data_IF_710371874771
#
_entry.id   IF_710371874771
#
_cell.length_a   1.000
_cell.length_b   1.000
_cell.length_c   1.000
_cell.angle_alpha   90.00
_cell.angle_beta   90.00
_cell.angle_gamma   90.00
#
_symmetry.space_group_name_H-M   'P 1'
#
loop_
_entity.id
_entity.type
_entity.pdbx_description
1 polymer ?
#
# COMPACT_ATOMS: atom_id res chain seq x y z
N UNK A 1 16.66 -46.43 7.49
CA UNK A 1 15.81 -45.07 7.17
C UNK A 1 16.02 -44.83 5.81
N UNK A 2 15.32 -45.81 5.27
CA UNK A 2 15.17 -45.20 3.58
C UNK A 2 14.53 -44.14 3.21
N UNK A 3 15.22 -43.21 2.72
CA UNK A 3 15.02 -42.34 1.86
C UNK A 3 14.04 -42.85 0.46
N UNK A 4 12.66 -42.87 0.54
CA UNK A 4 12.54 -42.77 -0.30
C UNK A 4 12.32 -42.00 -2.04
N UNK A 5 13.76 -42.31 -2.75
CA UNK A 5 13.27 -41.49 -3.87
C UNK A 5 12.47 -41.41 -4.85
N UNK A 6 11.43 -42.46 -4.37
CA UNK A 6 10.48 -42.27 -5.60
C UNK A 6 9.34 -41.35 -4.97
N UNK A 7 9.44 -40.63 -4.00
CA UNK A 7 8.86 -39.55 -3.25
C UNK A 7 9.49 -37.97 -3.98
N UNK A 8 10.87 -38.40 -4.50
CA UNK A 8 11.27 -37.09 -4.94
C UNK A 8 10.87 -36.96 -6.28
N UNK A 9 11.10 -37.99 -7.13
CA UNK A 9 10.35 -37.77 -8.19
C UNK A 9 8.70 -37.49 -8.46
N UNK A 10 7.95 -37.27 -7.92
CA UNK A 10 6.41 -37.14 -7.39
C UNK A 10 5.96 -35.66 -7.16
N UNK A 11 7.27 -35.22 -6.63
CA UNK A 11 6.65 -33.65 -6.34
C UNK A 11 6.77 -32.97 -7.71
N UNK A 12 5.78 -32.69 -8.23
CA UNK A 12 5.40 -31.58 -9.18
C UNK A 12 5.43 -30.27 -8.74
N UNK A 13 6.77 -29.47 -9.18
CA UNK A 13 7.07 -28.67 -8.14
C UNK A 13 5.73 -27.73 -8.45
N UNK A 14 5.16 -27.17 -7.58
CA UNK A 14 3.69 -25.88 -7.70
C UNK A 14 4.89 -25.15 -8.54
N UNK A 15 4.10 -24.70 -9.76
CA UNK A 15 4.37 -23.70 -10.60
C UNK A 15 4.16 -22.34 -9.31
N UNK A 16 5.03 -21.63 -9.30
CA UNK A 16 5.27 -19.79 -9.39
C UNK A 16 4.46 -19.49 -9.21
N UNK A 17 3.71 -18.81 -8.99
CA UNK A 17 2.35 -18.11 -8.56
C UNK A 17 3.03 -16.99 -9.26
N UNK A 18 1.95 -16.87 -10.86
CA UNK A 18 1.98 -15.38 -10.70
C UNK A 18 1.87 -14.39 -10.33
N UNK A 19 2.68 -13.12 -10.57
CA UNK A 19 2.71 -11.66 -9.68
C UNK A 19 1.38 -11.29 -10.08
N UNK A 20 0.91 -10.49 -9.47
CA UNK A 20 -0.14 -9.95 -9.72
C UNK A 20 -0.02 -8.23 -10.46
N UNK A 21 1.23 -7.96 -10.64
CA UNK A 21 1.53 -7.16 -11.71
C UNK A 21 2.61 -7.38 -12.32
N UNK A 22 2.16 -6.92 -13.73
CA UNK A 22 2.96 -7.31 -14.77
C UNK A 22 4.45 -6.84 -14.66
N UNK A 23 5.25 -7.06 -15.36
CA UNK A 23 6.73 -6.42 -15.35
C UNK A 23 6.70 -4.98 -16.11
N UNK A 24 6.09 -4.69 -16.82
CA UNK A 24 5.56 -3.63 -17.95
C UNK A 24 5.10 -2.59 -17.12
N UNK A 25 4.07 -2.85 -16.66
CA UNK A 25 3.27 -2.60 -15.24
C UNK A 25 4.18 -1.50 -14.19
N UNK A 26 5.57 -2.52 -13.48
CA UNK A 26 6.33 -2.05 -12.58
C UNK A 26 7.18 -1.25 -13.13
N UNK A 27 7.74 -1.46 -14.60
CA UNK A 27 8.89 -0.71 -14.73
C UNK A 27 8.74 0.47 -15.55
N UNK A 28 7.02 0.79 -15.76
CA UNK A 28 6.19 1.88 -16.43
C UNK A 28 6.01 2.99 -14.90
N UNK A 29 5.99 2.54 -13.67
CA UNK A 29 5.83 2.77 -12.49
C UNK A 29 7.48 3.40 -11.93
N UNK A 30 8.05 2.73 -11.95
CA UNK A 30 9.72 2.92 -12.09
C UNK A 30 10.51 4.02 -12.82
N UNK A 31 10.03 4.33 -14.09
CA UNK A 31 10.28 5.01 -14.74
C UNK A 31 9.49 6.74 -14.59
N UNK A 32 8.54 6.41 -13.96
CA UNK A 32 7.60 7.82 -13.71
C UNK A 32 8.25 7.88 -12.31
N UNK A 33 8.78 7.65 -11.08
CA UNK A 33 9.23 7.90 -10.26
C UNK A 33 10.82 8.44 -10.27
N UNK A 34 11.20 7.80 -11.57
CA UNK A 34 12.65 8.36 -11.54
C UNK A 34 12.32 9.93 -12.43
N UNK A 35 11.86 10.16 -13.56
CA UNK A 35 11.77 11.14 -13.70
C UNK A 35 11.31 12.23 -13.12
N UNK A 36 10.21 11.89 -12.39
CA UNK A 36 10.09 12.79 -11.37
C UNK A 36 10.67 13.49 -10.44
N UNK A 37 11.53 12.46 -9.87
CA UNK A 37 12.67 12.55 -8.75
C UNK A 37 13.75 13.56 -9.41
N UNK A 38 14.32 13.46 -11.07
CA UNK A 38 14.84 13.79 -11.59
C UNK A 38 14.71 15.23 -11.88
N UNK A 39 13.50 15.69 -11.74
CA UNK A 39 12.68 17.46 -12.04
C UNK A 39 12.40 17.72 -10.85
N UNK A 40 12.08 17.26 -9.74
CA UNK A 40 12.12 17.70 -8.59
C UNK A 40 13.55 17.98 -7.96
N UNK A 41 14.68 16.80 -7.87
CA UNK A 41 15.57 17.84 -7.63
C UNK A 41 16.20 18.68 -8.94
N UNK A 42 15.85 18.82 -9.82
CA UNK A 42 16.70 19.88 -10.42
C UNK A 42 15.69 21.61 -10.21
N UNK A 43 14.46 21.50 -9.77
CA UNK A 43 13.72 22.37 -8.95
C UNK A 43 13.99 22.78 -8.01
N UNK A 44 14.65 21.97 -7.01
CA UNK A 44 14.46 21.65 -5.39
C UNK A 44 12.77 21.26 -4.80
N UNK A 45 12.23 20.71 -5.65
CA UNK A 45 10.43 20.48 -4.95
C UNK A 45 10.72 19.65 -3.74
N UNK A 46 11.37 19.64 -2.83
CA UNK A 46 11.51 18.79 -1.97
C UNK A 46 9.74 18.55 -0.93
N UNK A 47 8.85 19.23 -0.96
CA UNK A 47 7.87 19.40 -0.20
C UNK A 47 6.92 18.30 -0.24
N UNK A 48 5.76 18.09 0.89
CA UNK A 48 5.04 17.27 0.84
C UNK A 48 4.00 16.90 -0.74
N UNK A 49 3.53 18.01 -0.97
CA UNK A 49 3.09 18.11 -2.21
C UNK A 49 3.54 17.43 -3.32
N UNK A 50 4.96 17.84 -3.54
CA UNK A 50 5.51 17.22 -5.10
C UNK A 50 6.00 15.57 -4.35
N UNK A 51 6.04 15.34 -2.90
CA UNK A 51 6.02 13.82 -2.93
C UNK A 51 4.35 13.05 -3.32
N UNK A 52 3.88 13.21 -2.79
CA UNK A 52 2.31 13.39 -3.59
C UNK A 52 2.47 13.06 -5.04
N UNK A 53 2.66 14.00 -5.41
CA UNK A 53 3.41 14.22 -7.37
C UNK A 53 3.96 12.82 -7.57
N UNK A 54 4.52 12.45 -6.97
CA UNK A 54 5.63 11.14 -6.78
C UNK A 54 4.72 9.93 -7.17
N UNK A 55 3.89 9.90 -6.21
CA UNK A 55 2.77 8.65 -6.04
C UNK A 55 2.74 8.87 -7.51
N UNK A 56 1.72 10.20 -7.67
CA UNK A 56 1.10 9.96 -8.65
C UNK A 56 2.25 9.75 -9.80
N UNK A 57 2.84 10.43 -10.17
CA UNK A 57 4.12 9.85 -11.05
C UNK A 57 4.32 8.36 -11.50
N UNK A 58 4.35 7.42 -10.04
CA UNK A 58 4.08 6.08 -10.37
C UNK A 58 2.82 5.49 -10.81
N UNK A 59 2.06 6.12 -10.27
CA UNK A 59 0.91 5.24 -10.49
C UNK A 59 0.13 5.53 -11.59
N UNK A 60 -0.05 6.61 -12.63
CA UNK A 60 -0.54 6.88 -13.96
C UNK A 60 0.45 6.45 -14.72
N UNK A 61 1.50 6.29 -15.12
CA UNK A 61 2.24 5.14 -16.03
C UNK A 61 1.60 3.92 -15.85
N UNK A 62 1.86 3.15 -14.31
CA UNK A 62 1.06 1.88 -14.22
C UNK A 62 -0.46 1.76 -14.94
N UNK A 63 -1.00 2.65 -14.50
CA UNK A 63 -2.55 2.11 -14.59
C UNK A 63 -2.79 2.59 -16.18
N UNK A 64 -1.68 3.07 -16.84
CA UNK A 64 -1.95 3.43 -18.44
C UNK A 64 -1.52 2.36 -18.94
N UNK A 65 -0.43 1.41 -18.58
CA UNK A 65 -0.04 0.26 -19.13
C UNK A 65 -0.69 -0.87 -18.77
N UNK A 66 -1.20 -0.98 -17.55
CA UNK A 66 -2.51 -1.96 -17.33
C UNK A 66 -3.45 -2.05 -18.25
N UNK A 67 -4.34 -0.72 -18.23
CA UNK A 67 -5.73 -0.71 -18.88
C UNK A 67 -4.93 -1.07 -20.81
N UNK A 68 -3.52 -0.41 -21.31
CA UNK A 68 -3.62 -0.24 -22.89
C UNK A 68 -3.18 -1.12 -23.21
N UNK A 69 -2.22 -1.75 -22.77
CA UNK A 69 -1.00 -3.11 -22.86
C UNK A 69 -1.67 -3.95 -22.63
N UNK A 70 -1.51 -4.22 -21.25
CA UNK A 70 -1.60 -5.83 -20.55
C UNK A 70 -3.28 -5.73 -20.58
N UNK A 71 -4.26 -4.73 -20.61
CA UNK A 71 -5.97 -4.88 -20.65
C UNK A 71 -5.92 -6.15 -19.55
N UNK A 72 -6.10 -5.38 -18.15
CA UNK A 72 -6.15 -5.95 -17.22
C UNK A 72 -7.39 -6.47 -17.01
N UNK A 73 -8.00 -5.50 -17.46
CA UNK A 73 -9.59 -4.80 -17.47
C UNK A 73 -10.39 -5.79 -17.55
N UNK A 74 -9.99 -6.83 -18.84
CA UNK A 74 -10.82 -8.06 -19.64
C UNK A 74 -10.00 -9.07 -18.38
N UNK A 75 -9.37 -8.98 -17.89
CA UNK A 75 -8.86 -10.72 -17.38
C UNK A 75 -9.86 -11.51 -16.14
N UNK A 76 -10.33 -12.41 -16.31
CA UNK A 76 -11.34 -13.13 -15.71
C UNK A 76 -11.49 -12.75 -14.14
N UNK A 77 -9.97 -12.62 -13.41
CA UNK A 77 -10.09 -12.44 -11.93
C UNK A 77 -10.48 -11.05 -11.64
N UNK A 78 -10.82 -10.44 -12.35
CA UNK A 78 -11.35 -8.79 -12.13
C UNK A 78 -12.74 -9.15 -11.60
N UNK A 79 -13.36 -10.56 -12.37
CA UNK A 79 -15.06 -11.19 -12.12
C UNK A 79 -15.89 -9.67 -12.82
N UNK A 80 -15.30 -8.97 -13.80
CA UNK A 80 -16.31 -8.32 -14.16
C UNK A 80 -16.49 -8.81 -15.69
N UNK A 81 -18.17 -8.84 -16.23
CA UNK A 81 -18.50 -9.38 -17.47
C UNK A 81 -19.00 -7.76 -18.44
N UNK A 82 -17.65 -7.20 -19.32
CA UNK A 82 -18.32 -6.12 -20.22
C UNK A 82 -19.09 -6.61 -20.84
N UNK A 83 -19.35 -7.71 -21.59
CA UNK A 83 -20.55 -7.78 -22.48
C UNK A 83 -22.62 -8.11 -21.71
N UNK A 84 -22.29 -8.35 -20.63
CA UNK A 84 -23.49 -8.73 -19.62
C UNK A 84 -24.12 -7.40 -18.92
N UNK A 85 -24.46 -6.27 -19.93
CA UNK A 85 -24.39 -5.05 -19.04
C UNK A 85 -25.84 -5.09 -18.44
N UNK A 86 -26.47 -5.33 -17.15
CA UNK A 86 -27.42 -5.08 -16.63
C UNK A 86 -27.88 -3.81 -16.56
N UNK A 87 -29.64 -3.89 -16.50
CA UNK A 87 -30.10 -2.31 -16.50
C UNK A 87 -29.93 -1.62 -15.08
N UNK A 88 -29.67 -0.61 -15.09
CA UNK A 88 -29.17 0.46 -13.91
C UNK A 88 -30.28 -0.12 -13.10
N UNK A 89 -32.10 -0.36 -12.93
CA UNK A 89 -32.83 -0.59 -12.17
C UNK A 89 -32.90 -1.59 -11.36
N UNK A 90 -32.20 -2.65 -11.99
CA UNK A 90 -31.71 -4.15 -11.35
C UNK A 90 -31.00 -4.30 -10.49
N UNK A 91 -30.08 -3.29 -10.54
CA UNK A 91 -29.14 -3.31 -9.51
C UNK A 91 -28.96 -2.37 -8.67
N UNK A 92 -29.73 -1.48 -8.81
CA UNK A 92 -30.02 -0.10 -7.95
C UNK A 92 -30.09 -0.50 -6.08
N UNK A 93 -30.91 -1.57 -6.17
CA UNK A 93 -30.83 -2.42 -4.70
C UNK A 93 -29.79 -2.73 -3.95
N UNK A 94 -29.23 -3.39 -4.78
CA UNK A 94 -27.78 -3.64 -4.45
C UNK A 94 -26.81 -2.95 -4.71
N UNK A 95 -26.75 -1.96 -5.49
CA UNK A 95 -25.92 -1.07 -5.40
C UNK A 95 -25.81 0.15 -4.03
N UNK A 96 -27.07 0.19 -3.89
CA UNK A 96 -27.37 0.47 -2.66
C UNK A 96 -26.92 0.40 -0.98
N UNK A 97 -27.11 -0.86 -1.46
CA UNK A 97 -26.87 -2.14 0.24
C UNK A 97 -25.27 -1.90 -0.33
N UNK A 98 -24.45 -2.20 -1.12
CA UNK A 98 -22.97 -1.90 -0.96
C UNK A 98 -22.10 -0.79 -0.29
N UNK A 99 -23.19 0.65 -1.29
CA UNK A 99 -23.26 1.48 -1.06
C UNK A 99 -22.78 1.57 0.73
N UNK A 100 -24.02 1.82 1.44
CA UNK A 100 -24.38 1.59 2.68
C UNK A 100 -22.71 0.90 3.80
N UNK A 101 -22.76 -0.38 3.37
CA UNK A 101 -21.52 -1.31 3.79
C UNK A 101 -20.24 -0.60 3.87
N UNK A 102 -19.71 0.40 2.52
CA UNK A 102 -18.73 1.17 1.90
C UNK A 102 -18.79 2.59 3.31
N UNK A 103 -19.90 2.89 3.14
CA UNK A 103 -19.90 3.81 4.15
C UNK A 103 -19.79 4.06 5.85
N UNK A 104 -20.48 2.55 5.86
CA UNK A 104 -20.43 2.12 7.27
C UNK A 104 -18.93 1.88 7.69
N UNK A 105 -18.24 1.24 6.33
CA UNK A 105 -16.69 1.18 6.82
C UNK A 105 -15.91 2.60 6.84
N UNK A 106 -16.18 3.27 6.36
CA UNK A 106 -15.29 4.56 6.19
C UNK A 106 -16.12 5.54 7.18
N UNK A 107 -16.81 5.61 7.72
CA UNK A 107 -17.03 6.21 9.12
C UNK A 107 -16.52 5.52 10.34
N UNK A 108 -16.58 4.20 10.35
CA UNK A 108 -15.87 3.44 11.33
C UNK A 108 -13.84 3.27 11.03
N UNK A 109 -13.64 3.67 9.97
CA UNK A 109 -11.85 4.11 9.95
C UNK A 109 -11.93 5.11 10.27
N UNK A 110 -13.19 6.14 10.22
CA UNK A 110 -12.70 7.91 10.42
C UNK A 110 -12.91 8.35 11.73
N UNK A 111 -13.53 6.89 13.12
CA UNK A 111 -13.82 6.93 14.14
C UNK A 111 -12.26 6.48 15.30
N UNK A 112 -11.81 5.33 14.22
CA UNK A 112 -10.63 5.03 14.79
C UNK A 112 -9.51 6.18 14.68
N UNK A 113 -9.27 6.67 13.50
CA UNK A 113 -8.54 7.73 13.09
C UNK A 113 -9.00 9.32 14.04
N UNK A 114 -10.08 9.67 13.97
CA UNK A 114 -10.46 10.29 15.40
C UNK A 114 -10.15 10.20 16.56
N UNK A 115 -10.44 9.21 17.17
CA UNK A 115 -9.93 8.61 18.82
C UNK A 115 -8.52 8.23 18.90
N UNK A 116 -7.47 8.03 17.40
CA UNK A 116 -6.60 7.70 17.73
C UNK A 116 -5.54 8.95 17.75
N UNK A 117 -5.57 10.17 19.06
CA UNK A 117 -4.72 10.97 18.92
C UNK A 117 -3.27 11.80 18.45
N UNK A 118 -2.48 10.11 17.97
CA UNK A 118 -0.86 9.92 18.22
C UNK A 118 -1.10 10.00 16.39
N UNK A 119 -2.65 9.89 15.15
CA UNK A 119 -3.08 10.09 14.19
C UNK A 119 -2.66 11.57 13.93
N UNK A 120 -3.07 12.83 14.98
CA UNK A 120 -3.06 13.69 14.51
C UNK A 120 -2.17 14.95 14.74
N UNK A 121 -0.37 14.20 15.11
CA UNK A 121 0.76 14.50 15.60
C UNK A 121 1.86 14.19 14.80
N UNK A 122 2.74 15.42 14.04
CA UNK A 122 3.95 14.45 13.55
C UNK A 122 3.74 14.26 11.80
N UNK A 123 4.33 13.47 11.51
CA UNK A 123 4.00 12.86 9.87
C UNK A 123 2.86 12.49 9.96
N UNK A 124 1.76 11.92 10.71
CA UNK A 124 0.69 11.48 10.39
C UNK A 124 -0.51 12.50 10.33
N UNK A 125 -0.35 13.64 10.83
CA UNK A 125 -1.27 14.78 10.58
C UNK A 125 -1.39 15.21 9.50
N UNK A 126 0.05 15.35 8.21
CA UNK A 126 -0.29 14.86 6.92
C UNK A 126 -1.27 13.65 6.51
N UNK A 127 -1.18 12.44 6.74
CA UNK A 127 -1.98 11.84 6.17
C UNK A 127 -3.34 12.06 6.39
N UNK A 128 -3.65 12.15 8.14
CA UNK A 128 -5.16 12.87 7.91
C UNK A 128 -5.46 13.76 7.13
N UNK A 129 -4.49 14.68 6.79
CA UNK A 129 -4.86 15.74 6.21
C UNK A 129 -5.22 15.59 5.05
N UNK A 130 -4.20 14.28 4.22
CA UNK A 130 -5.08 13.61 2.94
C UNK A 130 -6.31 12.63 2.99
N UNK A 131 -6.40 12.25 4.07
CA UNK A 131 -8.03 11.77 4.28
C UNK A 131 -9.13 12.45 4.49
N UNK A 132 -8.61 13.62 5.07
CA UNK A 132 -9.66 14.71 5.46
C UNK A 132 -10.18 16.03 3.63
N UNK A 133 -9.31 16.18 3.16
CA UNK A 133 -9.91 16.11 2.10
C UNK A 133 -10.03 15.49 0.79
N UNK A 134 -9.74 13.33 0.73
CA UNK A 134 -10.08 12.92 -0.30
C UNK A 134 -11.38 12.57 0.36
N UNK A 135 -12.04 12.40 1.63
CA UNK A 135 -13.24 11.53 1.85
C UNK A 135 -14.10 11.88 1.15
N UNK A 136 -14.64 13.14 1.08
CA UNK A 136 -15.81 13.79 0.54
C UNK A 136 -15.96 13.34 -0.94
N UNK A 137 -14.93 13.63 -1.93
CA UNK A 137 -14.22 13.03 -2.97
C UNK A 137 -14.98 11.88 -3.19
N UNK A 138 -14.32 10.99 -2.64
CA UNK A 138 -14.16 9.53 -2.55
C UNK A 138 -15.95 8.69 -2.51
N UNK A 139 -16.58 9.54 -1.27
CA UNK A 139 -18.07 9.49 -0.71
C UNK A 139 -18.51 9.81 -1.72
N UNK A 140 -18.63 11.19 -2.72
CA UNK A 140 -19.23 11.22 -3.81
C UNK A 140 -18.85 10.48 -5.21
N UNK A 141 -17.64 10.16 -5.57
CA UNK A 141 -17.19 9.61 -6.32
C UNK A 141 -17.75 7.60 -6.56
N UNK A 142 -17.71 7.39 -5.12
CA UNK A 142 -18.46 5.94 -5.06
C UNK A 142 -19.71 5.38 -5.39
N UNK A 143 -20.54 6.50 -5.51
CA UNK A 143 -21.73 6.91 -5.87
C UNK A 143 -21.74 5.91 -7.61
N UNK A 144 -21.40 7.02 -8.56
CA UNK A 144 -21.57 6.34 -10.28
C UNK A 144 -20.69 5.60 -10.23
N UNK A 145 -19.75 5.15 -9.50
CA UNK A 145 -18.51 3.71 -9.08
C UNK A 145 -19.32 2.60 -9.14
N UNK A 146 -20.14 2.74 -7.58
CA UNK A 146 -20.81 1.28 -7.60
C UNK A 146 -21.70 1.29 -8.17
N UNK A 147 -22.73 2.36 -8.84
CA UNK A 147 -23.88 2.21 -9.79
C UNK A 147 -23.44 1.85 -11.21
N UNK A 148 -22.62 1.71 -11.25
CA UNK A 148 -21.71 1.38 -12.68
C UNK A 148 -21.02 0.56 -12.87
N UNK A 149 -20.41 0.01 -11.81
CA UNK A 149 -19.45 -1.40 -12.00
C UNK A 149 -20.32 -2.97 -11.64
N UNK A 150 -21.48 -2.97 -10.84
CA UNK A 150 -22.48 -3.46 -10.37
C UNK A 150 -23.49 -4.22 -11.99
N UNK A 151 -23.48 -3.31 -12.75
CA UNK A 151 -24.30 -3.33 -13.52
C UNK A 151 -22.90 -4.84 -14.68
N UNK A 152 -22.30 -4.64 -14.64
CA UNK A 152 -21.31 -5.89 -15.31
C UNK A 152 -20.29 -6.70 -14.31
N UNK A 153 -20.40 -6.34 -13.04
CA UNK A 153 -20.36 -7.51 -12.04
C UNK A 153 -20.70 -9.11 -12.47
N UNK A 154 -19.70 -10.00 -12.39
CA UNK A 154 -20.30 -11.71 -12.58
C UNK A 154 -21.27 -11.97 -11.31
N UNK A 155 -20.64 -12.04 -10.11
CA UNK A 155 -21.17 -11.92 -9.03
C UNK A 155 -20.91 -10.59 -7.96
N UNK A 156 -22.15 -10.06 -8.18
CA UNK A 156 -22.18 -8.58 -7.65
C UNK A 156 -22.71 -8.56 -6.62
N UNK A 157 -23.15 -9.06 -5.46
CA UNK A 157 -23.23 -9.78 -4.12
C UNK A 157 -21.72 -10.03 -3.38
N UNK A 158 -20.89 -8.88 -3.21
CA UNK A 158 -19.40 -9.10 -2.87
C UNK A 158 -19.08 -8.83 -1.61
N UNK A 159 -18.14 -8.60 -1.32
CA UNK A 159 -18.36 -8.41 0.38
C UNK A 159 -18.20 -7.51 0.92
N UNK A 160 -18.74 -6.06 0.46
CA UNK A 160 -18.87 -4.71 0.62
C UNK A 160 -20.47 -5.00 0.87
N UNK A 161 -21.31 -5.45 -0.29
CA UNK A 161 -22.74 -6.08 -0.58
C UNK A 161 -22.86 -6.46 1.36
N UNK A 162 -21.93 -7.66 1.68
CA UNK A 162 -22.23 -8.35 2.40
C UNK A 162 -22.92 -7.93 4.04
N UNK A 163 -21.61 -6.80 4.15
CA UNK A 163 -21.42 -6.18 5.05
C UNK A 163 -22.95 -4.76 5.21
N UNK A 164 -23.00 -4.17 4.18
CA UNK A 164 -24.43 -3.44 4.12
C UNK A 164 -25.63 -4.12 3.90
N UNK A 165 -25.89 -5.36 3.84
CA UNK A 165 -26.77 -6.67 3.97
C UNK A 165 -26.94 -6.55 5.54
N UNK A 166 -26.09 -7.32 5.87
CA UNK A 166 -26.34 -7.15 7.67
C UNK A 166 -26.63 -5.80 7.84
N UNK A 167 -25.73 -4.61 8.09
CA UNK A 167 -26.39 -3.25 8.62
C UNK A 167 -27.67 -2.96 8.40
N UNK A 168 -28.86 -3.42 6.87
CA UNK A 168 -29.68 -3.06 6.60
C UNK A 168 -30.74 -3.97 6.83
N UNK A 169 -30.46 -5.37 7.61
CA UNK A 169 -31.61 -6.72 7.98
C UNK A 169 -31.77 -7.19 6.51
N UNK A 170 -30.68 -7.16 5.65
CA UNK A 170 -31.11 -8.31 4.15
C UNK A 170 -30.88 -9.53 4.52
N UNK A 171 -31.88 -10.92 4.50
CA UNK A 171 -31.38 -12.12 4.32
C UNK A 171 -30.08 -12.24 3.21
N UNK A 172 -29.52 -13.90 3.96
CA UNK A 172 -28.40 -14.10 2.66
C UNK A 172 -27.33 -13.96 2.78
N UNK A 173 -27.01 -12.98 4.21
CA UNK A 173 -25.77 -12.79 4.26
C UNK A 173 -24.61 -13.84 5.29
N UNK A 174 -23.63 -13.88 4.29
CA UNK A 174 -22.74 -14.59 4.57
C UNK A 174 -21.35 -13.96 5.97
N UNK A 175 -21.13 -14.27 6.68
CA UNK A 175 -20.51 -13.90 8.00
C UNK A 175 -18.99 -14.26 7.33
N UNK A 176 -18.77 -14.80 6.84
CA UNK A 176 -16.97 -14.82 6.27
C UNK A 176 -16.28 -14.13 4.88
N UNK A 177 -17.73 -13.92 4.54
CA UNK A 177 -17.31 -11.97 3.60
C UNK A 177 -17.17 -11.49 4.31
N UNK A 178 -18.03 -11.23 5.56
CA UNK A 178 -17.75 -9.78 6.31
C UNK A 178 -16.54 -9.61 7.48
N UNK A 179 -16.29 -10.62 7.30
CA UNK A 179 -14.58 -10.79 7.99
C UNK A 179 -13.21 -10.69 6.91
N UNK A 180 -14.03 -11.04 6.09
CA UNK A 180 -12.57 -11.11 5.00
C UNK A 180 -12.85 -9.46 4.71
N UNK A 181 -14.45 -8.96 4.86
CA UNK A 181 -13.89 -6.80 4.06
C UNK A 181 -13.82 -6.69 5.65
N UNK A 182 -13.57 -6.73 6.22
CA UNK A 182 -12.66 -6.20 7.74
C UNK A 182 -11.44 -6.22 7.70
N UNK A 183 -11.38 -7.57 7.62
CA UNK A 183 -9.19 -7.68 7.32
C UNK A 183 -9.15 -7.27 6.18
N UNK A 184 -9.41 -7.25 5.28
CA UNK A 184 -8.75 -6.50 3.89
C UNK A 184 -9.12 -4.54 4.62
N UNK A 185 -9.97 -4.03 4.82
CA UNK A 185 -10.45 -2.59 5.09
C UNK A 185 -9.16 -2.46 6.25
N UNK A 186 -8.98 -3.27 7.49
CA UNK A 186 -7.95 -3.37 8.29
C UNK A 186 -6.43 -3.48 7.62
N UNK A 187 -6.08 -4.00 6.97
CA UNK A 187 -4.56 -4.13 6.42
C UNK A 187 -5.10 -2.59 5.78
N UNK A 188 -5.63 -1.88 4.77
CA UNK A 188 -5.44 -0.73 4.08
C UNK A 188 -5.67 -0.01 5.04
N UNK A 189 -6.38 0.21 5.92
CA UNK A 189 -6.84 1.29 7.53
C UNK A 189 -5.16 1.89 7.86
N UNK A 190 -4.53 0.88 8.41
CA UNK A 190 -3.23 0.49 9.24
C UNK A 190 -1.85 0.95 8.13
N UNK A 191 -1.77 0.69 6.34
CA UNK A 191 -0.98 0.53 6.09
C UNK A 191 -0.96 1.98 4.83
N UNK A 192 -2.25 2.71 5.11
CA UNK A 192 -2.18 3.76 4.05
C UNK A 192 -2.14 4.70 4.80
N UNK A 193 -1.85 4.73 5.86
CA UNK A 193 -2.03 5.90 7.16
C UNK A 193 -0.40 5.89 7.32
N UNK A 194 -0.06 5.15 6.98
CA UNK A 194 1.49 5.15 7.43
C UNK A 194 2.60 5.11 5.91
N UNK A 195 1.41 5.05 4.94
CA UNK A 195 2.70 5.21 4.02
C UNK A 195 2.40 6.71 3.61
N UNK A 196 1.14 7.29 3.66
CA UNK A 196 1.04 8.85 3.55
C UNK A 196 1.59 9.50 4.31
N UNK A 197 2.08 9.03 5.57
CA UNK A 197 3.21 9.73 6.88
C UNK A 197 4.60 9.66 6.30
N UNK A 198 5.25 8.86 5.64
CA UNK A 198 6.49 8.42 5.50
C UNK A 198 7.08 9.11 4.19
N UNK A 199 5.74 8.85 3.06
CA UNK A 199 6.26 9.45 1.73
C UNK A 199 6.85 10.67 2.15
N UNK A 200 6.54 11.86 2.29
CA UNK A 200 6.57 13.25 2.32
C UNK A 200 8.13 13.28 2.97
N UNK A 201 8.78 12.57 4.01
CA UNK A 201 9.74 12.77 4.56
C UNK A 201 10.91 12.23 4.06
N UNK A 202 10.41 11.27 3.14
CA UNK A 202 11.28 10.60 2.99
C UNK A 202 11.69 10.71 1.59
N UNK A 203 10.78 11.68 0.42
CA UNK A 203 10.63 12.03 -0.93
C UNK A 203 11.86 13.46 -0.58
N UNK A 204 11.55 13.92 0.75
CA UNK A 204 11.90 15.35 0.83
C UNK A 204 13.75 15.17 1.24
N UNK A 205 13.79 14.52 1.85
CA UNK A 205 15.58 13.95 2.60
C UNK A 205 16.13 13.45 1.41
N UNK A 206 15.92 12.26 0.25
CA UNK A 206 15.87 12.26 -1.16
C UNK A 206 16.57 13.47 -1.94
N UNK A 207 15.67 14.34 -2.00
CA UNK A 207 16.05 15.25 -2.85
C UNK A 207 16.72 16.41 -2.16
N UNK A 208 16.86 16.65 -1.21
CA UNK A 208 17.62 17.74 -0.61
C UNK A 208 19.06 17.31 -0.44
N UNK A 209 19.21 15.68 -0.69
CA UNK A 209 20.62 15.59 -0.79
C UNK A 209 21.65 15.77 -1.60
N UNK A 210 22.75 16.39 -1.06
CA UNK A 210 24.00 16.89 -1.63
C UNK A 210 24.78 15.63 -1.99
N UNK A 211 24.51 15.52 -3.98
CA UNK A 211 25.52 14.49 -4.67
C UNK A 211 27.08 14.82 -4.44
N UNK A 212 27.38 15.77 -4.15
CA UNK A 212 28.92 15.99 -4.37
C UNK A 212 29.16 15.43 -2.74
N UNK A 213 28.74 15.66 -2.17
CA UNK A 213 28.91 15.36 -0.56
C UNK A 213 29.45 13.57 -0.51
N UNK A 214 28.00 13.21 -0.93
CA UNK A 214 27.37 11.97 -0.70
C UNK A 214 28.39 11.16 -1.47
N UNK A 215 28.62 11.48 -2.59
CA UNK A 215 29.56 10.35 -3.52
C UNK A 215 30.78 10.45 -2.89
N UNK A 216 31.92 11.58 -1.83
CA UNK A 216 32.42 11.05 -1.26
C UNK A 216 33.13 10.46 -0.08
N UNK A 217 31.99 10.09 0.76
CA UNK A 217 31.74 9.63 1.68
C UNK A 217 30.62 8.10 1.50
N UNK A 218 31.41 7.18 0.70
CA UNK A 218 30.33 5.73 1.63
C UNK A 218 29.63 5.66 2.50
N UNK A 219 29.60 5.83 3.49
CA UNK A 219 28.74 5.39 4.48
C UNK A 219 27.34 6.45 3.99
N UNK A 220 27.53 7.72 3.75
CA UNK A 220 26.63 8.97 3.19
C UNK A 220 25.79 8.16 1.96
N UNK A 221 26.73 7.81 1.01
CA UNK A 221 26.00 7.39 -0.26
C UNK A 221 25.25 6.14 0.05
N UNK A 222 25.62 5.60 1.10
CA UNK A 222 24.76 3.78 1.85
C UNK A 222 23.43 4.81 2.02
N UNK A 223 23.20 4.96 2.95
CA UNK A 223 22.23 5.65 3.52
C UNK A 223 21.42 6.51 1.99
N UNK A 224 21.89 7.47 1.73
CA UNK A 224 21.39 7.84 0.58
C UNK A 224 20.57 7.26 -0.46
N UNK A 225 21.44 5.69 -1.02
CA UNK A 225 20.50 4.83 -1.71
C UNK A 225 19.48 3.75 -1.01
N UNK A 226 19.83 3.85 0.46
CA UNK A 226 18.29 3.53 1.22
C UNK A 226 17.50 4.01 1.14
N UNK A 227 17.69 5.73 1.30
CA UNK A 227 16.36 6.13 0.93
C UNK A 227 15.86 6.08 -0.16
N UNK A 228 16.47 6.05 -1.59
CA UNK A 228 16.10 6.01 -2.80
C UNK A 228 15.20 4.53 -2.71
N UNK A 229 15.64 3.42 -2.33
CA UNK A 229 14.93 2.42 -1.97
C UNK A 229 14.11 2.74 -1.34
N UNK A 230 13.44 3.32 -0.49
CA UNK A 230 12.17 3.38 0.69
C UNK A 230 11.64 4.38 -0.03
N UNK A 231 12.61 5.24 -0.71
CA UNK A 231 11.21 6.57 -1.37
C UNK A 231 10.19 5.56 -2.87
N UNK A 232 11.13 4.55 -3.39
CA UNK A 232 10.68 3.59 -4.31
C UNK A 232 9.82 2.87 -4.01
N UNK A 233 9.97 2.00 -2.84
CA UNK A 233 9.39 1.11 -2.39
C UNK A 233 7.99 1.97 -1.93
N UNK A 234 8.31 2.82 -1.18
CA UNK A 234 6.73 3.68 -0.27
C UNK A 234 6.24 4.12 -1.56
N UNK A 235 6.49 4.66 -2.34
CA UNK A 235 5.70 5.30 -3.42
C UNK A 235 4.70 3.95 -4.52
N UNK A 236 5.30 2.64 -4.32
CA UNK A 236 4.53 1.62 -5.24
C UNK A 236 3.57 1.41 -4.01
N UNK A 237 4.17 1.03 -2.76
CA UNK A 237 3.42 0.57 -1.63
C UNK A 237 2.14 1.25 -1.58
N UNK A 238 2.11 2.88 -1.85
CA UNK A 238 1.05 3.70 -1.67
C UNK A 238 -0.28 3.84 -2.38
N UNK A 239 0.91 3.27 -4.07
CA UNK A 239 -0.38 3.14 -4.98
C UNK A 239 -1.08 2.15 -5.70
N UNK A 240 -0.43 0.95 -4.31
CA UNK A 240 -0.87 -0.23 -4.65
C UNK A 240 -1.78 -0.45 -3.23
N UNK A 241 -2.15 0.45 -2.22
CA UNK A 241 -3.20 0.74 -1.40
C UNK A 241 -4.02 1.67 -1.26
N UNK A 242 -4.01 2.52 -2.16
CA UNK A 242 -4.75 3.66 -2.58
C UNK A 242 -5.74 2.90 -3.95
N UNK A 243 -4.86 1.80 -5.31
CA UNK A 243 -5.52 1.66 -6.43
C UNK A 243 -6.30 0.05 -6.18
N UNK A 244 -6.99 0.20 -5.34
CA UNK A 244 -7.54 -1.18 -5.21
C UNK A 244 -8.94 -1.67 -6.05
N UNK A 245 -8.78 -1.37 -7.39
CA UNK A 245 -9.86 -0.86 -7.92
C UNK A 245 -10.15 -2.76 -8.94
N UNK A 246 -11.33 -3.47 -9.07
CA UNK A 246 -11.75 -4.47 -9.88
C UNK A 246 -11.50 -4.05 -11.24
N UNK A 247 -11.71 -2.92 -12.28
CA UNK A 247 -10.92 -3.00 -13.65
C UNK A 247 -9.67 -3.14 -13.50
N UNK A 248 -8.94 -2.62 -12.18
CA UNK A 248 -7.33 -2.86 -12.43
C UNK A 248 -7.10 -3.97 -12.49
N UNK A 249 -7.57 -4.66 -12.07
CA UNK A 249 -7.15 -6.03 -11.33
C UNK A 249 -6.85 -6.25 -10.11
N UNK A 250 -6.53 -5.47 -9.42
CA UNK A 250 -5.48 -4.79 -8.41
C UNK A 250 -6.66 -4.75 -6.59
N UNK A 251 -7.83 -5.71 -6.89
CA UNK A 251 -8.70 -5.68 -5.83
C UNK A 251 -7.87 -6.71 -4.74
N UNK A 252 -8.21 -5.90 -3.74
CA UNK A 252 -7.52 -7.06 -2.37
C UNK A 252 -8.26 -8.77 -2.55
N UNK A 253 -8.09 -9.79 -2.92
CA UNK A 253 -8.58 -11.18 -3.21
C UNK A 253 -8.91 -11.63 -1.46
N UNK A 254 -7.60 -11.65 -0.82
CA UNK A 254 -7.96 -12.25 0.51
C UNK A 254 -6.55 -11.65 1.41
N UNK A 255 -7.23 -11.33 3.11
CA UNK A 255 -6.61 -11.31 3.77
C UNK A 255 -6.41 -12.07 4.78
N UNK A 256 -5.06 -12.49 5.37
CA UNK A 256 -4.95 -14.08 5.84
C UNK A 256 -5.42 -13.74 7.73
N UNK A 257 -6.21 -14.69 8.05
CA UNK A 257 -6.81 -14.38 9.08
C UNK A 257 -6.64 -14.66 10.31
N UNK A 258 -5.56 -15.03 10.87
CA UNK A 258 -4.41 -15.18 11.99
C UNK A 258 -3.77 -13.87 12.78
N UNK A 259 -4.10 -13.59 13.54
CA UNK A 259 -3.59 -12.56 13.95
C UNK A 259 -1.87 -12.34 14.47
N UNK A 260 -1.44 -13.56 14.54
CA UNK A 260 -0.06 -14.13 14.43
C UNK A 260 0.51 -13.43 13.23
N UNK A 261 0.00 -13.76 12.05
CA UNK A 261 0.23 -13.18 10.99
C UNK A 261 0.53 -11.48 10.62
N UNK A 262 -0.21 -11.10 11.64
CA UNK A 262 0.07 -9.38 11.63
C UNK A 262 0.77 -8.78 12.76
N UNK A 263 1.20 -9.58 13.57
CA UNK A 263 1.59 -9.18 14.98
C UNK A 263 3.26 -8.45 14.55
N UNK A 264 3.82 -9.14 13.82
CA UNK A 264 5.38 -9.07 13.44
C UNK A 264 4.67 -7.64 12.73
N UNK A 265 3.90 -7.24 11.22
CA UNK A 265 3.95 -6.06 11.11
C UNK A 265 3.83 -4.84 12.24
N UNK A 266 2.46 -5.08 12.86
CA UNK A 266 2.46 -4.28 14.29
C UNK A 266 3.68 -3.76 15.20
N UNK A 267 4.38 -4.73 15.47
CA UNK A 267 5.71 -4.57 16.10
C UNK A 267 6.89 -3.98 15.38
N UNK A 268 6.75 -3.76 13.96
CA UNK A 268 8.00 -3.40 13.37
C UNK A 268 7.17 -2.35 12.63
N UNK A 269 6.03 -1.85 12.76
CA UNK A 269 5.39 -0.33 11.40
C UNK A 269 4.95 0.32 12.57
N UNK A 270 5.01 2.07 12.43
CA UNK A 270 4.50 2.76 13.10
C UNK A 270 2.83 3.05 12.59
N UNK A 271 1.63 3.07 13.55
CA UNK A 271 2.32 3.65 15.01
C UNK A 271 2.59 3.22 16.07
N UNK A 272 2.42 1.05 15.47
CA UNK A 272 2.75 0.34 17.13
C UNK A 272 4.05 0.32 17.05
N UNK A 273 5.06 0.54 16.22
CA UNK A 273 6.60 0.55 16.31
C UNK A 273 7.72 0.08 17.86
N UNK A 274 8.45 -0.89 18.10
CA UNK A 274 8.45 -0.80 19.74
C UNK A 274 9.50 -0.56 19.74
N UNK A 275 10.95 -0.45 18.39
CA UNK A 275 12.14 0.00 18.75
C UNK A 275 12.05 1.18 17.96
N UNK A 276 11.61 1.87 17.93
CA UNK A 276 11.88 3.40 17.71
C UNK A 276 12.61 4.17 18.77
N UNK A 277 13.43 5.05 18.73
CA UNK A 277 14.05 6.00 19.51
C UNK A 277 12.95 6.36 20.57
N UNK A 278 13.27 6.20 22.05
CA UNK A 278 11.87 6.58 22.95
C UNK A 278 10.80 5.15 23.19
N UNK A 279 11.03 4.47 22.25
CA UNK A 279 9.75 3.40 21.98
C UNK A 279 10.44 1.86 23.20
N UNK A 280 9.31 1.68 23.51
CA UNK A 280 9.41 0.31 23.99
C UNK A 280 10.33 -0.59 24.54
N UNK A 281 11.17 -0.88 23.46
CA UNK A 281 12.11 -2.33 22.97
C UNK A 281 13.09 -1.09 22.85
N UNK A 282 13.35 0.39 22.98
CA UNK A 282 14.69 1.09 22.71
C UNK A 282 16.09 0.39 23.02
N UNK A 283 16.76 0.01 22.31
CA UNK A 283 18.34 0.02 22.89
C UNK A 283 19.32 0.57 22.69
N UNK A 284 19.04 1.86 21.97
CA UNK A 284 19.85 3.26 21.83
C UNK A 284 20.40 3.47 23.43
N UNK A 285 19.42 3.96 24.14
CA UNK A 285 19.73 4.47 25.55
C UNK A 285 21.27 3.93 26.40
N UNK A 286 22.13 4.45 26.48
CA UNK A 286 23.26 3.46 26.99
C UNK A 286 23.79 3.19 25.98
N UNK A 287 23.84 3.06 24.80
CA UNK A 287 24.52 2.75 23.31
C UNK A 287 24.66 3.22 22.52
N UNK A 288 25.14 2.97 21.18
CA UNK A 288 25.74 3.83 19.76
C UNK A 288 25.87 2.48 18.81
N UNK A 289 25.21 3.40 17.71
CA UNK A 289 24.89 2.70 15.92
C UNK A 289 26.62 2.30 15.96
N UNK A 290 26.59 1.24 14.91
CA UNK A 290 27.68 0.88 14.39
C UNK A 290 28.63 2.12 13.55
N UNK A 291 28.36 2.86 12.75
CA UNK A 291 28.64 4.13 12.50
C UNK A 291 29.63 4.98 13.56
N UNK A 292 29.20 4.94 14.57
CA UNK A 292 29.58 5.10 15.99
C UNK A 292 31.35 4.44 16.34
N UNK A 293 30.53 3.25 16.63
CA UNK A 293 31.78 2.70 16.94
C UNK A 293 33.00 1.90 15.95
N UNK A 294 32.68 2.20 14.47
CA UNK A 294 33.82 2.19 13.78
C UNK A 294 34.01 3.72 12.88
N UNK A 295 33.96 4.66 14.02
CA UNK A 295 34.94 5.52 14.13
C UNK A 295 36.09 5.64 13.51
N UNK A 296 37.17 5.23 14.11
CA UNK A 296 38.21 4.73 13.59
C UNK A 296 38.98 4.08 12.27
N UNK A 297 37.83 3.08 12.30
CA UNK A 297 38.03 1.97 10.89
C UNK A 297 37.66 2.23 9.94
N UNK A 298 37.71 3.11 8.83
CA UNK A 298 37.03 3.15 7.89
C UNK A 298 37.16 1.97 6.91
N UNK A 299 37.60 0.97 6.90
CA UNK A 299 37.52 -0.38 6.02
C UNK A 299 36.71 -1.21 6.69
N UNK A 300 36.51 -1.27 7.60
CA UNK A 300 35.32 -2.03 8.30
C UNK A 300 34.35 -1.24 8.17
N UNK A 301 34.15 -0.07 8.62
CA UNK A 301 33.13 0.77 7.98
C UNK A 301 32.48 0.33 6.96
N UNK A 302 33.25 0.42 6.04
CA UNK A 302 32.96 -0.08 4.39
C UNK A 302 31.94 -1.25 4.19
N UNK A 303 32.70 -2.44 4.85
CA UNK A 303 32.58 -3.39 4.67
C UNK A 303 31.24 -3.88 5.60
N UNK A 304 30.81 -2.96 6.60
CA UNK A 304 29.64 -2.99 7.81
C UNK A 304 28.68 -1.92 7.23
N UNK A 305 28.63 -0.97 6.93
CA UNK A 305 27.99 0.20 6.18
C UNK A 305 26.95 -0.32 5.07
N UNK A 306 27.07 -1.33 4.45
CA UNK A 306 26.23 -1.83 3.96
C UNK A 306 24.84 -2.56 4.94
N UNK A 307 25.12 -2.97 6.28
CA UNK A 307 24.46 -3.36 7.17
C UNK A 307 23.62 -2.38 8.61
N UNK A 308 24.03 -0.98 8.23
CA UNK A 308 24.20 -0.13 9.71
C UNK A 308 23.07 1.16 8.65
N UNK A 309 22.37 1.02 7.93
CA UNK A 309 20.94 1.58 7.21
C UNK A 309 19.92 1.17 8.50
N UNK A 310 19.07 1.90 10.04
CA UNK A 310 17.98 2.08 10.10
C UNK A 310 17.76 3.17 9.76
#
# INVERSE_FOLDING_TARGET
>A
MDHDAQLAGMAETDPRPQSAVSHGAGLSGLVGVLVWIGFARHYGMDGPYSALVNVAACGLPMIVWSLLVDKVHRNPSTGIDWSAARLWRETLDLSLTKLAGLWATWAGIAVIYGAGRFYWEGNFAFAMWCFTNAAPILFVASIPYVLWIDRYLVEPRDVAWHLGAWLTGHAGVDREAIYGHLRAWGVKTFFLAFMLAIVPPGFGNFVRGDVASVLRDPVALSGWLVTLMFLIDVAFATVGYLLTFRPLDSHIRSANPYAAAWMPALMCYPPFILMTTGGPLDYHPGTSDWAYWFQGHPRRRIRIGGADVR
#
